data_IF_321622142241
#
_entry.id   IF_321622142241
#
_cell.length_a   1.000
_cell.length_b   1.000
_cell.length_c   1.000
_cell.angle_alpha   90.00
_cell.angle_beta   90.00
_cell.angle_gamma   90.00
#
_symmetry.space_group_name_H-M   'P 1'
#
loop_
_entity.id
_entity.type
_entity.pdbx_description
1 polymer ?
#
# COMPACT_ATOMS: atom_id res chain seq x y z
N UNK A 1 17.47 -12.63 -18.30
CA UNK A 1 16.55 -12.19 -18.14
C UNK A 1 15.82 -11.16 -18.70
N UNK A 2 14.54 -10.92 -19.30
CA UNK A 2 13.92 -10.17 -20.05
C UNK A 2 13.69 -8.88 -19.67
N UNK A 3 14.12 -7.73 -19.94
CA UNK A 3 14.30 -6.46 -19.23
C UNK A 3 12.36 -6.16 -19.13
N UNK A 4 12.12 -6.01 -18.03
CA UNK A 4 10.49 -5.49 -17.67
C UNK A 4 10.21 -3.86 -17.54
N UNK A 5 9.13 -4.15 -18.43
CA UNK A 5 8.22 -2.31 -19.17
C UNK A 5 7.90 -2.27 -18.33
N UNK A 6 7.77 -1.15 -18.14
CA UNK A 6 6.95 -0.09 -17.22
C UNK A 6 5.72 0.14 -17.72
N UNK A 7 4.62 -0.07 -16.92
CA UNK A 7 3.58 -0.16 -17.91
C UNK A 7 2.60 1.20 -17.31
N UNK A 8 1.63 1.91 -18.38
CA UNK A 8 1.04 2.49 -17.76
C UNK A 8 -0.36 2.31 -16.89
N UNK A 9 -0.92 3.05 -15.73
CA UNK A 9 -1.61 2.43 -14.88
C UNK A 9 -3.38 2.74 -15.18
N UNK A 10 -3.49 3.74 -16.10
CA UNK A 10 -4.78 4.33 -16.26
C UNK A 10 -5.25 3.32 -16.92
N UNK A 11 -6.82 3.16 -17.02
CA UNK A 11 -7.95 2.18 -17.26
C UNK A 11 -7.26 1.72 -18.35
N UNK A 12 -6.93 0.62 -18.71
CA UNK A 12 -7.32 0.82 -20.79
C UNK A 12 -6.23 0.96 -21.55
N UNK A 13 -5.42 1.92 -21.18
CA UNK A 13 -4.11 2.59 -21.37
C UNK A 13 -3.01 1.74 -21.92
N UNK A 14 -2.63 1.41 -23.00
CA UNK A 14 -1.71 0.48 -24.21
C UNK A 14 -0.42 1.10 -23.84
N UNK A 15 -0.19 2.21 -23.11
CA UNK A 15 1.42 2.90 -23.29
C UNK A 15 2.22 2.35 -22.27
N UNK A 16 3.41 1.87 -22.51
CA UNK A 16 4.33 1.58 -21.65
C UNK A 16 5.95 1.56 -22.59
N UNK A 17 7.05 1.80 -21.56
CA UNK A 17 8.30 2.00 -21.18
C UNK A 17 8.93 0.83 -21.23
N UNK A 18 10.03 0.89 -22.46
CA UNK A 18 10.75 -0.33 -22.55
C UNK A 18 12.07 0.38 -21.99
N UNK A 19 13.17 -0.92 -21.08
CA UNK A 19 14.87 0.13 -21.33
C UNK A 19 15.03 0.68 -22.13
N UNK A 20 16.10 1.71 -22.32
CA UNK A 20 16.31 2.29 -23.37
C UNK A 20 15.36 3.37 -24.27
N UNK A 21 14.50 3.25 -23.71
CA UNK A 21 13.28 4.30 -24.45
C UNK A 21 13.53 5.79 -23.56
N UNK A 22 12.96 7.03 -24.58
CA UNK A 22 13.54 8.50 -23.97
C UNK A 22 12.19 8.55 -23.21
N UNK A 23 10.74 7.85 -23.32
CA UNK A 23 9.52 8.32 -22.90
C UNK A 23 9.26 8.68 -21.64
N UNK A 24 8.99 9.76 -21.13
CA UNK A 24 8.50 9.80 -19.72
C UNK A 24 7.68 9.07 -19.36
N UNK A 25 7.82 8.35 -18.14
CA UNK A 25 6.61 7.59 -17.10
C UNK A 25 6.79 8.08 -15.52
N UNK A 26 5.52 8.68 -15.50
CA UNK A 26 5.26 9.68 -14.51
C UNK A 26 4.89 9.24 -13.38
N UNK A 27 5.78 8.87 -12.19
CA UNK A 27 5.61 8.06 -10.93
C UNK A 27 4.23 8.42 -10.28
N UNK A 28 3.74 7.44 -9.15
CA UNK A 28 2.63 8.57 -8.50
C UNK A 28 3.25 9.46 -7.77
N UNK A 29 2.67 10.47 -6.98
CA UNK A 29 2.68 11.13 -6.22
C UNK A 29 3.10 10.43 -4.66
N UNK A 30 3.60 11.32 -3.99
CA UNK A 30 3.65 11.00 -2.68
C UNK A 30 1.87 10.45 -1.88
N UNK A 31 2.19 9.17 -0.92
CA UNK A 31 0.50 9.34 -0.76
C UNK A 31 0.05 10.32 0.25
N UNK A 32 -1.16 10.34 -0.56
CA UNK A 32 -2.01 11.87 -0.17
C UNK A 32 -3.09 12.37 -0.92
N UNK A 33 -3.63 13.42 -0.74
CA UNK A 33 -4.83 14.13 -1.47
C UNK A 33 -4.79 13.75 -2.91
N UNK A 34 -3.37 14.51 -3.02
CA UNK A 34 -2.66 14.44 -4.53
C UNK A 34 -2.79 12.42 -5.19
N UNK A 35 -2.60 11.79 -4.88
CA UNK A 35 -2.17 10.63 -5.43
C UNK A 35 -3.78 9.76 -5.08
N UNK A 36 -4.33 10.14 -3.98
CA UNK A 36 -5.74 9.96 -4.20
C UNK A 36 -6.64 9.98 -5.49
N UNK A 37 -6.27 11.21 -5.97
CA UNK A 37 -7.04 12.19 -7.13
C UNK A 37 -6.66 11.62 -8.25
N UNK A 38 -4.84 10.97 -8.43
CA UNK A 38 -4.49 9.96 -9.60
C UNK A 38 -5.15 8.81 -9.38
N UNK A 39 -5.21 8.10 -8.47
CA UNK A 39 -6.15 6.80 -8.45
C UNK A 39 -7.57 6.86 -8.92
N UNK A 40 -8.03 7.71 -8.14
CA UNK A 40 -9.72 7.74 -8.67
C UNK A 40 -9.91 8.68 -10.38
N UNK A 41 -9.08 9.43 -10.72
CA UNK A 41 -9.24 9.78 -12.40
C UNK A 41 -8.84 9.11 -13.12
N UNK A 42 -7.84 7.54 -12.99
CA UNK A 42 -7.47 6.80 -13.53
C UNK A 42 -8.68 5.71 -14.17
N UNK A 43 -9.46 5.62 -13.67
CA UNK A 43 -10.96 4.86 -14.14
C UNK A 43 -9.94 3.26 -13.21
N UNK A 44 -8.99 2.83 -12.52
CA UNK A 44 -8.49 1.67 -12.50
C UNK A 44 -8.46 0.95 -11.36
N UNK A 45 -9.59 -0.07 -10.76
CA UNK A 45 -9.31 -0.55 -9.92
C UNK A 45 -8.50 -1.32 -9.40
N UNK A 46 -7.36 -2.33 -10.30
CA UNK A 46 -6.57 -2.75 -9.59
C UNK A 46 -5.38 -1.95 -8.58
N UNK A 47 -5.43 -0.83 -8.93
CA UNK A 47 -4.57 0.15 -8.04
C UNK A 47 -4.98 0.05 -6.45
N UNK A 48 -6.45 -0.39 -6.05
CA UNK A 48 -6.95 -0.67 -4.94
C UNK A 48 -6.43 -1.80 -4.38
N UNK A 49 -6.01 -2.75 -5.24
CA UNK A 49 -5.32 -3.83 -4.67
C UNK A 49 -3.92 -3.64 -3.88
N UNK A 50 -3.38 -2.30 -4.19
CA UNK A 50 -1.72 -1.86 -3.51
C UNK A 50 -2.11 -0.62 -2.25
N UNK A 51 -1.22 -0.70 -1.93
CA UNK A 51 -1.11 0.20 -0.53
C UNK A 51 -0.55 1.60 -1.45
N UNK A 52 -0.62 2.75 -1.01
CA UNK A 52 -0.55 3.92 -1.21
C UNK A 52 0.91 3.71 -1.12
N UNK A 53 1.81 3.58 -0.31
CA UNK A 53 3.54 3.24 -0.63
C UNK A 53 4.02 2.32 -2.08
N UNK A 54 3.00 1.22 -1.98
CA UNK A 54 3.05 0.73 -3.40
C UNK A 54 3.06 1.41 -4.63
N UNK A 55 1.71 1.84 -4.80
CA UNK A 55 1.27 2.77 -5.79
C UNK A 55 2.39 3.91 -6.28
N UNK A 56 2.94 4.19 -5.01
CA UNK A 56 3.83 5.49 -5.66
C UNK A 56 5.14 5.02 -5.92
N UNK A 57 5.54 3.46 -5.37
CA UNK A 57 6.92 3.22 -5.59
C UNK A 57 6.68 2.22 -7.26
N UNK A 58 5.80 1.87 -7.48
CA UNK A 58 5.66 0.84 -8.64
C UNK A 58 4.47 0.85 -9.72
N UNK A 59 3.75 1.83 -9.59
CA UNK A 59 3.01 2.89 -10.71
C UNK A 59 3.33 3.89 -10.93
N UNK A 60 2.63 3.99 -12.40
CA UNK A 60 3.14 5.12 -13.45
C UNK A 60 1.68 5.64 -14.32
N UNK A 61 1.75 6.48 -15.14
CA UNK A 61 1.20 7.25 -15.81
C UNK A 61 2.65 7.65 -17.27
N UNK A 62 1.19 7.19 -18.06
CA UNK A 62 2.05 7.80 -19.14
C UNK A 62 2.20 9.67 -19.62
N UNK A 63 2.71 10.19 -20.24
CA UNK A 63 2.58 11.41 -20.24
C UNK A 63 1.14 12.06 -21.16
N UNK A 64 0.49 11.38 -21.54
CA UNK A 64 -0.73 11.51 -22.68
C UNK A 64 -2.00 11.92 -21.87
N UNK A 65 -1.47 11.60 -20.70
CA UNK A 65 -3.04 11.72 -19.47
C UNK A 65 -2.52 12.52 -19.06
N UNK A 66 -1.73 13.86 -19.09
CA UNK A 66 -1.31 15.22 -18.59
C UNK A 66 -1.71 16.16 -19.79
N UNK A 67 -2.15 16.99 -19.73
CA UNK A 67 -2.44 18.53 -20.65
C UNK A 67 -0.74 18.87 -20.51
N UNK A 68 -0.21 19.48 -21.86
CA UNK A 68 1.26 20.60 -22.12
C UNK A 68 1.49 21.07 -20.44
N UNK A 69 0.81 21.96 -19.86
CA UNK A 69 0.66 23.17 -19.21
C UNK A 69 0.92 22.54 -17.64
N UNK A 70 0.84 21.25 -17.52
CA UNK A 70 1.02 20.05 -16.62
C UNK A 70 2.89 20.19 -16.29
N UNK A 71 3.35 20.30 -17.51
CA UNK A 71 4.93 19.98 -17.59
C UNK A 71 5.76 21.11 -17.66
N UNK A 72 6.71 21.12 -16.48
CA UNK A 72 7.59 22.18 -16.46
C UNK A 72 8.42 22.78 -17.76
N UNK A 73 8.40 21.94 -18.84
CA UNK A 73 8.86 22.35 -20.38
C UNK A 73 8.27 21.77 -21.20
N UNK A 74 8.49 21.81 -22.29
CA UNK A 74 7.95 21.80 -23.40
C UNK A 74 8.39 20.16 -23.98
N UNK A 75 9.17 20.05 -23.57
CA UNK A 75 9.67 18.51 -23.95
C UNK A 75 9.28 17.55 -23.16
N UNK A 76 7.90 17.77 -22.14
CA UNK A 76 7.42 16.86 -20.98
C UNK A 76 8.42 16.02 -20.39
N UNK A 77 9.97 16.61 -19.87
CA UNK A 77 10.84 15.77 -19.24
C UNK A 77 10.50 15.60 -17.57
N UNK A 78 9.32 16.66 -17.01
CA UNK A 78 9.31 16.79 -15.36
C UNK A 78 7.30 17.25 -15.47
N UNK A 79 7.17 16.57 -14.23
CA UNK A 79 5.38 17.14 -14.23
C UNK A 79 6.16 18.56 -12.97
N UNK A 80 5.42 19.24 -13.13
CA UNK A 80 4.62 20.45 -12.23
C UNK A 80 4.16 19.49 -10.64
N UNK A 81 3.91 20.21 -9.70
CA UNK A 81 4.01 19.76 -8.39
C UNK A 81 2.76 19.97 -8.11
N UNK A 82 1.86 20.58 -9.08
CA UNK A 82 0.48 20.20 -9.05
C UNK A 82 -0.23 19.72 -10.16
N UNK A 83 0.64 18.48 -10.85
CA UNK A 83 0.18 18.62 -12.14
C UNK A 83 -1.14 17.22 -11.77
N UNK A 84 -2.05 16.95 -12.18
CA UNK A 84 -3.14 16.06 -12.11
C UNK A 84 -3.94 15.70 -12.96
N UNK A 85 -4.04 14.11 -13.36
CA UNK A 85 -3.95 14.12 -15.06
C UNK A 85 -5.55 14.19 -15.12
N UNK A 86 -5.67 14.89 -16.56
CA UNK A 86 -6.65 15.41 -16.90
C UNK A 86 -7.36 14.77 -17.84
N UNK A 87 -6.79 13.80 -18.54
CA UNK A 87 -7.07 13.00 -19.95
C UNK A 87 -7.36 11.82 -19.98
N UNK A 88 -8.66 11.22 -19.93
CA UNK A 88 -8.79 9.99 -19.67
C UNK A 88 -9.67 9.76 -20.88
N UNK A 89 -9.68 8.14 -21.01
CA UNK A 89 -10.64 7.55 -21.72
C UNK A 89 -12.44 7.23 -21.00
N UNK A 90 -11.64 6.78 -19.92
CA UNK A 90 -12.95 5.73 -18.85
C UNK A 90 -13.41 7.18 -17.87
N UNK A 91 -14.30 6.84 -17.12
CA UNK A 91 -15.19 7.68 -15.94
C UNK A 91 -13.90 7.53 -14.97
N UNK A 92 -14.17 8.35 -13.63
CA UNK A 92 -13.44 8.13 -12.87
C UNK A 92 -14.16 7.30 -12.30
N UNK A 93 -13.48 6.54 -10.68
CA UNK A 93 -13.80 5.27 -10.11
C UNK A 93 -15.04 6.54 -8.98
N UNK A 94 -16.24 6.04 -8.98
CA UNK A 94 -17.09 5.79 -7.87
C UNK A 94 -16.44 6.16 -6.61
N UNK A 95 -17.58 7.07 -5.86
CA UNK A 95 -16.97 7.24 -4.23
C UNK A 95 -17.11 5.94 -3.62
N UNK A 96 -17.92 4.87 -3.98
CA UNK A 96 -17.95 3.83 -2.82
C UNK A 96 -16.99 2.81 -3.34
N UNK A 97 -16.49 3.50 -4.20
CA UNK A 97 -15.19 2.20 -4.52
C UNK A 97 -13.84 3.44 -3.88
N UNK A 98 -13.38 4.44 -4.17
CA UNK A 98 -12.88 5.52 -3.09
C UNK A 98 -12.50 5.25 -1.70
N UNK A 99 -13.49 5.44 -1.33
CA UNK A 99 -13.85 4.87 -0.18
C UNK A 99 -13.21 3.62 0.68
N UNK A 100 -12.73 2.34 -0.22
CA UNK A 100 -12.20 1.19 0.42
C UNK A 100 -10.86 1.74 -0.18
N UNK A 101 -10.13 2.24 -0.68
CA UNK A 101 -8.95 3.12 -0.76
C UNK A 101 -8.88 3.94 0.37
N UNK A 102 -9.74 4.70 1.11
CA UNK A 102 -8.89 5.32 2.19
C UNK A 102 -9.01 4.39 3.32
N UNK A 103 -9.56 3.43 3.31
CA UNK A 103 -9.64 2.98 4.54
C UNK A 103 -8.39 2.07 4.22
N UNK A 104 -7.97 1.71 2.99
CA UNK A 104 -6.43 1.27 3.27
C UNK A 104 -5.78 1.76 3.95
N UNK A 105 -5.63 3.49 3.08
CA UNK A 105 -4.58 4.38 3.82
C UNK A 105 -4.47 4.68 5.14
N UNK A 106 -5.88 4.78 5.96
CA UNK A 106 -5.78 4.74 7.39
C UNK A 106 -5.79 3.42 8.07
N UNK A 107 -5.66 2.34 7.44
CA UNK A 107 -5.31 0.85 8.33
C UNK A 107 -4.10 0.90 8.35
N UNK A 108 -3.28 1.29 7.50
CA UNK A 108 -1.37 1.24 7.64
C UNK A 108 -1.01 1.88 8.70
N UNK A 109 -1.39 3.04 8.66
CA UNK A 109 -1.23 4.20 9.75
C UNK A 109 -1.66 3.29 11.14
N UNK A 110 -2.26 3.22 11.48
CA UNK A 110 -2.78 2.80 12.93
C UNK A 110 -2.51 1.20 13.19
N UNK A 111 -2.21 0.18 12.31
CA UNK A 111 -1.35 -0.81 12.55
C UNK A 111 -0.13 -0.84 12.53
N UNK A 112 0.78 0.34 12.34
CA UNK A 112 2.08 0.63 12.59
C UNK A 112 1.85 1.54 13.57
N UNK A 113 1.24 2.10 14.10
CA UNK A 113 0.80 2.62 15.70
C UNK A 113 0.52 1.82 16.40
N UNK A 114 -0.30 0.82 16.42
CA UNK A 114 -0.31 -0.41 16.87
C UNK A 114 0.93 -1.02 17.61
N UNK A 115 1.61 -1.45 16.50
CA UNK A 115 2.90 -2.36 16.51
C UNK A 115 3.67 -1.78 17.15
N UNK A 116 4.08 -0.11 17.35
CA UNK A 116 5.09 0.66 17.98
C UNK A 116 4.72 0.54 19.16
N UNK A 117 3.11 1.16 19.81
CA UNK A 117 3.01 0.89 21.18
C UNK A 117 3.12 -0.83 21.50
N UNK A 118 3.26 -1.66 20.86
CA UNK A 118 3.25 -2.81 21.45
C UNK A 118 4.43 -3.52 21.42
N UNK A 119 5.11 -2.57 21.05
CA UNK A 119 6.91 -2.96 20.80
C UNK A 119 7.71 -1.76 21.73
N UNK A 120 6.87 -0.78 22.57
CA UNK A 120 7.69 0.22 23.18
C UNK A 120 7.19 0.28 24.67
N UNK A 121 6.53 -1.25 24.95
CA UNK A 121 5.97 -1.96 26.37
C UNK A 121 7.15 -2.49 26.97
N UNK A 122 8.18 -2.16 27.66
CA UNK A 122 8.91 -3.07 28.43
C UNK A 122 8.55 -4.33 29.13
N UNK A 123 7.64 -4.37 29.61
CA UNK A 123 6.83 -4.83 30.61
C UNK A 123 6.22 -6.45 29.19
N UNK A 124 6.06 -6.52 28.37
CA UNK A 124 5.51 -7.67 27.30
C UNK A 124 6.75 -8.55 26.93
N UNK A 125 8.16 -8.17 27.50
CA UNK A 125 9.04 -9.15 27.36
C UNK A 125 9.13 -9.82 28.74
N UNK A 126 8.31 -10.25 29.69
CA UNK A 126 8.98 -11.06 30.91
C UNK A 126 7.50 -11.76 31.17
N UNK A 127 7.42 -12.46 30.68
CA UNK A 127 6.23 -13.44 31.18
C UNK A 127 6.27 -14.79 30.08
N UNK A 128 7.40 -14.95 29.82
CA UNK A 128 7.68 -16.81 28.92
C UNK A 128 8.62 -17.25 30.89
N UNK A 129 7.96 -17.75 31.60
CA UNK A 129 8.45 -18.52 32.31
C UNK A 129 8.36 -20.02 31.59
N UNK A 130 8.94 -21.29 30.99
CA UNK A 130 9.13 -22.01 31.04
C UNK A 130 8.02 -23.32 32.11
N UNK A 131 7.14 -23.75 31.74
CA UNK A 131 6.49 -24.46 32.83
C UNK A 131 7.57 -25.33 33.17
N UNK A 132 7.56 -25.34 34.55
CA UNK A 132 8.54 -25.99 35.43
C UNK A 132 8.15 -27.57 35.48
N UNK A 133 8.08 -28.64 34.82
CA UNK A 133 7.92 -29.69 35.35
C UNK A 133 8.29 -29.96 36.84
N UNK A 134 7.59 -31.23 37.46
CA UNK A 134 8.11 -31.49 38.51
C UNK A 134 7.11 -30.71 40.09
N UNK A 135 6.37 -31.21 40.14
CA UNK A 135 5.76 -31.15 41.73
C UNK A 135 4.39 -32.30 41.79
N UNK A 136 4.32 -33.36 41.09
CA UNK A 136 3.73 -34.33 41.84
C UNK A 136 3.94 -34.49 43.17
N UNK A 137 3.25 -34.44 44.16
CA UNK A 137 3.22 -34.34 45.45
C UNK A 137 2.15 -35.45 45.42
N UNK A 138 3.04 -36.95 45.73
CA UNK A 138 2.93 -37.96 45.99
C UNK A 138 1.75 -37.70 47.81
N UNK A 139 0.20 -38.21 47.25
CA UNK A 139 -0.63 -38.24 48.36
C UNK A 139 -0.56 -39.71 49.20
N UNK A 140 -0.93 -39.62 50.26
CA UNK A 140 -0.62 -41.21 50.87
C UNK A 140 -1.97 -41.75 50.96
N UNK A 141 -1.76 -43.16 50.72
CA UNK A 141 -2.82 -43.75 50.71
C UNK A 141 -3.14 -44.24 52.08
N UNK A 142 -4.13 -43.85 52.63
CA UNK A 142 -4.25 -44.06 53.96
C UNK A 142 -5.89 -44.56 53.65
N UNK A 143 -5.59 -46.52 54.25
CA UNK A 143 -7.10 -47.52 54.22
C UNK A 143 -8.01 -47.13 55.01
N UNK A 144 -9.41 -47.73 54.50
CA UNK A 144 -10.36 -47.90 55.49
C UNK A 144 -10.46 -49.37 56.05
N UNK A 145 -10.35 -49.64 57.01
CA UNK A 145 -10.56 -50.73 57.85
C UNK A 145 -11.78 -51.29 57.78
N UNK A 146 -11.83 -52.21 57.95
CA UNK A 146 -13.06 -53.67 58.32
C UNK A 146 -14.28 -52.35 58.98
N UNK A 147 -15.88 -53.49 58.02
CA UNK A 147 -16.44 -53.93 58.79
C UNK A 147 -17.72 -54.72 58.20
#
# INVERSE_FOLDING_TARGET
>A
MAPKKKRCSALRCRSFKVPGDDRLMCPFPQPGSRQRMWVCLSGNEDLLKLTPMQNHRNRYMCPNHFTPDQFTNKFRIKLRLDAVPSVFEQPPLSDEIMQRYDQHFMTIEIIQIQIFIFNSDPENRCSQTPPHENDLLILPIDAPDDN
#
